data_IF_634176103384
#
_entry.id   IF_634176103384
#
_cell.length_a   1.000
_cell.length_b   1.000
_cell.length_c   1.000
_cell.angle_alpha   90.00
_cell.angle_beta   90.00
_cell.angle_gamma   90.00
#
_symmetry.space_group_name_H-M   'P 1'
#
loop_
_entity.id
_entity.type
_entity.pdbx_description
1 polymer ?
#
# COMPACT_ATOMS: atom_id res chain seq x y z
N UNK A 1 7.26 -13.96 -14.50
CA UNK A 1 7.69 -14.16 -13.22
C UNK A 1 6.35 -13.57 -12.24
N UNK A 2 5.49 -12.93 -12.68
CA UNK A 2 4.02 -13.07 -11.92
C UNK A 2 3.51 -14.08 -11.52
N UNK A 3 2.97 -15.02 -12.44
CA UNK A 3 2.53 -16.04 -12.08
C UNK A 3 3.31 -16.94 -11.18
N UNK A 4 4.71 -16.62 -10.46
CA UNK A 4 5.15 -17.28 -9.20
C UNK A 4 5.77 -16.52 -8.24
N UNK A 5 5.72 -15.03 -8.28
CA UNK A 5 6.10 -14.52 -7.63
C UNK A 5 4.77 -12.99 -7.30
N UNK A 6 3.83 -13.40 -7.84
CA UNK A 6 2.55 -12.56 -8.09
C UNK A 6 3.12 -11.10 -8.20
N UNK A 7 2.13 -10.14 -8.26
CA UNK A 7 2.53 -8.26 -9.45
C UNK A 7 3.16 -8.05 -8.36
N UNK A 8 3.35 -7.47 -6.96
CA UNK A 8 4.70 -6.92 -6.18
C UNK A 8 5.81 -7.70 -5.82
N UNK A 9 6.23 -8.94 -6.16
CA UNK A 9 7.07 -9.77 -5.85
C UNK A 9 7.72 -9.84 -7.15
N UNK A 10 7.14 -9.61 -8.48
CA UNK A 10 7.74 -9.30 -9.81
C UNK A 10 8.00 -8.01 -9.94
N UNK A 11 7.25 -7.15 -9.54
CA UNK A 11 7.87 -5.61 -9.60
C UNK A 11 9.17 -5.11 -8.86
N UNK A 12 9.05 -6.04 -7.65
CA UNK A 12 10.52 -5.75 -6.81
C UNK A 12 11.23 -6.60 -7.15
N UNK A 13 11.77 -7.82 -8.02
CA UNK A 13 12.66 -7.84 -8.73
C UNK A 13 12.95 -7.17 -10.05
N UNK A 14 12.04 -6.65 -10.47
CA UNK A 14 12.42 -5.92 -11.96
C UNK A 14 13.19 -4.40 -11.14
N UNK A 15 12.50 -3.68 -10.21
CA UNK A 15 13.79 -2.81 -9.49
C UNK A 15 15.01 -3.06 -9.36
N UNK A 16 14.89 -4.34 -8.42
CA UNK A 16 16.43 -5.08 -8.63
C UNK A 16 16.63 -4.99 -9.43
N UNK A 17 16.85 -5.54 -10.62
CA UNK A 17 17.48 -5.47 -11.85
C UNK A 17 17.96 -4.49 -12.54
N UNK A 18 17.26 -3.16 -11.90
CA UNK A 18 17.36 -1.97 -12.62
C UNK A 18 18.78 -1.29 -11.56
N UNK A 19 19.22 -1.89 -10.28
CA UNK A 19 19.82 -1.34 -9.72
C UNK A 19 19.26 -0.28 -8.85
N UNK A 20 17.88 -0.47 -8.63
CA UNK A 20 17.20 0.14 -7.49
C UNK A 20 17.23 -0.10 -6.05
N UNK A 21 17.39 0.67 -5.29
CA UNK A 21 17.64 0.26 -3.95
C UNK A 21 16.49 -0.19 -3.34
N UNK A 22 16.30 -1.16 -3.33
CA UNK A 22 15.40 -2.13 -2.64
C UNK A 22 15.68 -2.98 -1.44
N UNK A 23 14.92 -2.82 -0.23
CA UNK A 23 15.39 -3.74 0.71
C UNK A 23 15.67 -5.26 0.26
N UNK A 24 16.52 -5.44 0.93
CA UNK A 24 16.65 -7.34 0.67
C UNK A 24 15.48 -8.38 0.95
N UNK A 25 15.12 -9.44 0.56
CA UNK A 25 14.16 -9.95 0.78
C UNK A 25 14.36 -11.49 -0.30
N UNK A 26 13.30 -11.85 -0.19
CA UNK A 26 12.89 -13.28 -0.96
C UNK A 26 11.29 -13.41 -1.15
N UNK A 27 10.80 -14.55 -1.99
CA UNK A 27 9.60 -14.44 -2.04
C UNK A 27 8.95 -16.52 -2.21
N UNK A 28 8.52 -16.08 -1.21
CA UNK A 28 7.87 -17.56 -0.51
C UNK A 28 6.37 -17.60 -2.33
N UNK A 29 6.85 -18.54 -2.89
CA UNK A 29 6.13 -18.47 -4.44
C UNK A 29 4.40 -18.87 -4.12
N UNK A 30 3.51 -18.87 -5.29
CA UNK A 30 2.51 -19.54 -5.62
C UNK A 30 2.40 -20.73 -5.58
N UNK A 31 3.45 -21.57 -5.96
CA UNK A 31 4.35 -22.93 -5.86
C UNK A 31 4.09 -23.40 -4.16
N UNK A 32 4.52 -22.72 -3.63
CA UNK A 32 4.63 -23.08 -1.83
C UNK A 32 3.02 -22.96 -1.67
N UNK A 33 2.01 -21.98 -2.16
CA UNK A 33 0.71 -21.83 -1.40
C UNK A 33 0.42 -23.11 -1.86
N UNK A 34 0.32 -23.53 -3.18
CA UNK A 34 -0.47 -24.58 -3.64
C UNK A 34 -0.37 -25.88 -3.05
N UNK A 35 1.26 -26.21 -2.76
CA UNK A 35 1.73 -27.40 -1.84
C UNK A 35 1.19 -27.33 -0.83
N UNK A 36 0.91 -26.10 -0.02
CA UNK A 36 0.35 -26.18 1.13
C UNK A 36 -0.65 -26.31 1.42
N UNK A 37 -1.96 -26.28 0.16
CA UNK A 37 -3.12 -26.61 0.19
C UNK A 37 -3.39 -28.24 -0.33
N UNK A 38 -2.72 -28.33 -1.60
CA UNK A 38 -2.37 -29.75 -1.51
C UNK A 38 -2.09 -30.68 -0.22
N UNK A 39 -1.07 -30.65 0.37
CA UNK A 39 -0.48 -31.12 1.71
C UNK A 39 -1.79 -31.51 2.70
N UNK A 40 -2.24 -30.11 2.61
CA UNK A 40 -3.15 -30.32 4.14
C UNK A 40 -4.66 -30.85 3.30
N UNK A 41 -4.87 -30.85 1.90
CA UNK A 41 -6.13 -31.40 1.36
C UNK A 41 -7.56 -30.31 1.68
N UNK A 42 -6.95 -28.52 1.33
CA UNK A 42 -7.70 -27.51 2.17
C UNK A 42 -8.90 -27.41 0.79
N UNK A 43 -8.39 -27.81 -0.42
CA UNK A 43 -9.05 -27.51 -1.83
C UNK A 43 -10.43 -28.23 -1.11
N UNK A 44 -10.48 -29.52 -1.68
CA UNK A 44 -12.29 -30.09 -1.31
C UNK A 44 -12.29 -29.68 -0.16
N UNK A 45 -11.83 -29.15 1.02
CA UNK A 45 -12.77 -28.61 2.06
C UNK A 45 -13.54 -27.31 1.80
N UNK A 46 -12.36 -26.20 1.27
CA UNK A 46 -12.94 -25.16 0.57
C UNK A 46 -13.72 -25.52 -0.07
N UNK A 47 -14.17 -25.71 -1.35
CA UNK A 47 -15.01 -26.31 -2.11
C UNK A 47 -16.57 -26.33 -1.74
N UNK A 48 -16.15 -27.41 -0.34
CA UNK A 48 -17.38 -27.86 0.42
C UNK A 48 -18.13 -26.62 0.90
N UNK A 49 -16.91 -25.69 1.74
CA UNK A 49 -17.64 -24.64 2.02
C UNK A 49 -18.56 -23.72 1.17
N UNK A 50 -17.99 -23.37 0.16
CA UNK A 50 -17.95 -22.63 -0.71
C UNK A 50 -19.92 -22.99 -1.50
N UNK A 51 -19.78 -24.78 -1.31
CA UNK A 51 -21.04 -25.06 -1.45
C UNK A 51 -22.03 -25.19 -0.82
N UNK A 52 -22.14 -25.25 0.50
CA UNK A 52 -22.87 -25.23 1.62
C UNK A 52 -23.48 -23.64 2.06
N UNK A 53 -22.15 -23.01 2.17
CA UNK A 53 -22.54 -21.12 3.00
C UNK A 53 -22.92 -20.58 1.44
N UNK A 54 -23.54 -19.27 1.62
CA UNK A 54 -23.93 -18.29 0.93
C UNK A 54 -23.23 -17.06 1.71
N UNK A 55 -23.22 -16.79 2.75
CA UNK A 55 -22.72 -15.56 3.53
C UNK A 55 -21.22 -15.48 3.22
N UNK A 56 -20.71 -14.56 2.96
CA UNK A 56 -19.74 -14.61 2.66
C UNK A 56 -18.24 -14.14 4.02
N UNK A 57 -19.31 -13.59 4.70
CA UNK A 57 -18.09 -13.15 6.27
C UNK A 57 -18.12 -15.09 6.92
N UNK A 58 -19.59 -15.84 6.60
CA UNK A 58 -19.26 -17.29 7.59
C UNK A 58 -18.47 -17.65 6.88
N UNK A 59 -18.12 -18.09 5.57
CA UNK A 59 -17.45 -18.21 4.84
C UNK A 59 -15.68 -17.94 4.70
N UNK A 60 -15.24 -16.41 4.94
CA UNK A 60 -14.13 -16.17 5.47
C UNK A 60 -13.63 -16.49 6.90
N UNK A 61 -14.84 -16.30 7.38
CA UNK A 61 -14.19 -17.18 8.94
C UNK A 61 -13.84 -18.58 8.74
N UNK A 62 -14.77 -19.68 8.28
CA UNK A 62 -14.43 -20.83 7.81
C UNK A 62 -13.01 -21.32 7.43
N UNK A 63 -12.82 -20.89 6.17
CA UNK A 63 -11.96 -21.22 5.54
C UNK A 63 -10.61 -20.12 6.14
N UNK A 64 -10.51 -19.25 6.44
CA UNK A 64 -9.31 -18.75 7.07
C UNK A 64 -8.79 -19.42 8.56
N UNK A 65 -10.15 -20.11 9.13
CA UNK A 65 -9.35 -21.10 10.27
C UNK A 65 -8.72 -22.25 9.66
N UNK A 66 -9.13 -22.60 8.53
CA UNK A 66 -9.06 -23.72 7.90
C UNK A 66 -7.38 -24.08 7.35
N UNK A 67 -7.20 -22.76 6.89
CA UNK A 67 -5.54 -21.95 6.53
C UNK A 67 -4.36 -21.76 7.75
N UNK A 68 -4.81 -20.91 8.78
CA UNK A 68 -4.33 -20.93 9.84
C UNK A 68 -3.70 -22.23 10.88
N UNK A 69 -5.06 -23.25 10.65
CA UNK A 69 -4.84 -24.62 11.47
C UNK A 69 -3.87 -25.46 10.41
N UNK A 70 -4.07 -24.95 9.51
CA UNK A 70 -3.25 -26.23 8.61
C UNK A 70 -1.41 -26.04 8.72
N UNK A 71 -1.06 -27.34 8.32
CA UNK A 71 0.62 -27.91 8.96
C UNK A 71 1.15 -27.16 7.58
N UNK A 72 2.17 -26.30 8.10
CA UNK A 72 3.07 -26.22 6.99
C UNK A 72 4.08 -27.20 6.17
N UNK A 73 4.26 -28.07 5.17
CA UNK A 73 5.01 -29.31 5.14
C UNK A 73 6.62 -28.87 5.89
N UNK A 74 7.49 -29.97 6.52
CA UNK A 74 8.59 -29.95 6.64
C UNK A 74 9.86 -29.14 6.06
N UNK A 75 9.67 -29.76 4.99
CA UNK A 75 10.44 -29.49 3.73
C UNK A 75 10.48 -27.61 3.05
N UNK A 76 9.01 -27.10 3.04
CA UNK A 76 8.59 -26.25 2.91
C UNK A 76 9.24 -25.12 3.70
N UNK A 77 8.83 -25.47 5.47
CA UNK A 77 9.29 -24.64 6.75
C UNK A 77 10.66 -24.47 6.52
N UNK A 78 11.69 -25.84 6.46
CA UNK A 78 12.98 -25.68 6.10
C UNK A 78 13.85 -24.71 5.31
N UNK A 79 12.83 -24.69 4.08
CA UNK A 79 13.25 -23.65 2.59
C UNK A 79 12.87 -22.43 3.28
N UNK A 80 11.95 -22.40 3.64
CA UNK A 80 11.57 -20.80 4.32
C UNK A 80 12.58 -20.24 5.46
N UNK A 81 12.46 -20.96 6.48
CA UNK A 81 13.77 -20.52 7.44
C UNK A 81 14.84 -20.21 7.04
N UNK A 82 15.55 -21.22 5.95
CA UNK A 82 16.69 -21.04 5.65
C UNK A 82 17.33 -19.72 4.91
N UNK A 83 15.84 -19.35 3.99
CA UNK A 83 16.27 -17.99 3.22
C UNK A 83 15.80 -16.80 4.27
N UNK A 84 15.08 -17.16 5.20
CA UNK A 84 15.18 -15.99 6.06
C UNK A 84 17.07 -16.23 6.77
N UNK A 85 17.24 -17.23 7.87
CA UNK A 85 18.94 -16.87 7.63
C UNK A 85 19.67 -16.74 7.10
N UNK A 86 19.70 -16.74 5.66
CA UNK A 86 20.69 -16.46 4.60
C UNK A 86 20.42 -14.87 4.37
N UNK A 87 19.23 -14.65 4.46
CA UNK A 87 18.96 -13.01 4.65
C UNK A 87 19.31 -12.39 5.67
N UNK A 88 19.14 -12.82 6.94
CA UNK A 88 19.51 -12.00 7.99
C UNK A 88 21.26 -12.04 7.99
N UNK A 89 21.55 -13.07 7.68
CA UNK A 89 23.31 -13.48 7.19
C UNK A 89 24.29 -12.23 6.31
N UNK A 90 23.58 -12.58 5.19
CA UNK A 90 23.66 -11.04 4.39
C UNK A 90 23.73 -9.68 4.99
N UNK A 91 22.80 -9.56 5.82
CA UNK A 91 22.60 -8.20 6.33
C UNK A 91 23.66 -7.87 7.33
N UNK A 92 24.13 -9.20 7.79
CA UNK A 92 25.46 -9.05 8.78
C UNK A 92 25.07 -8.63 10.64
N UNK A 93 23.41 -8.69 10.88
CA UNK A 93 22.63 -8.35 12.17
C UNK A 93 20.95 -9.02 12.10
N UNK A 94 20.81 -9.04 13.04
CA UNK A 94 19.50 -9.41 13.59
C UNK A 94 18.66 -8.48 12.82
N UNK A 95 17.63 -9.26 12.13
CA UNK A 95 16.51 -8.82 11.04
C UNK A 95 14.74 -8.82 11.72
N UNK A 96 14.50 -7.87 11.15
CA UNK A 96 13.22 -7.77 11.19
C UNK A 96 12.39 -7.94 9.76
N UNK A 97 11.03 -8.79 9.11
CA UNK A 97 11.42 -8.89 7.82
C UNK A 97 9.35 -7.89 7.96
N UNK A 98 9.19 -7.47 6.77
CA UNK A 98 7.82 -7.12 6.22
C UNK A 98 7.58 -8.31 5.58
N UNK A 99 6.07 -8.97 6.17
CA UNK A 99 5.70 -10.55 4.98
C UNK A 99 4.29 -9.46 4.42
N UNK A 100 4.45 -9.10 2.95
CA UNK A 100 3.85 -8.66 1.83
C UNK A 100 3.07 -9.27 0.91
N UNK A 101 1.67 -9.81 1.35
CA UNK A 101 1.26 -10.43 -0.12
C UNK A 101 1.14 -9.54 -0.86
N UNK A 102 1.05 -10.99 -1.92
CA UNK A 102 1.71 -10.68 -3.64
C UNK A 102 0.61 -11.47 -4.31
N UNK A 103 -0.53 -11.38 -4.98
CA UNK A 103 -1.38 -12.37 -5.62
C UNK A 103 -0.94 -12.71 -6.74
N UNK A 104 -1.41 -13.66 -7.79
CA UNK A 104 -0.99 -14.12 -9.09
C UNK A 104 -2.44 -12.95 -10.19
N UNK A 105 -3.63 -13.01 -9.38
CA UNK A 105 -4.41 -12.54 -10.08
C UNK A 105 -4.63 -11.31 -10.05
N UNK A 106 -4.18 -10.29 -9.88
CA UNK A 106 -3.64 -8.99 -9.79
C UNK A 106 -3.94 -8.04 -11.09
N UNK A 107 -4.04 -8.78 -11.89
CA UNK A 107 -3.67 -8.51 -13.62
C UNK A 107 -4.72 -9.01 -14.31
N UNK A 108 -5.82 -8.68 -13.91
CA UNK A 108 -7.44 -7.62 -14.86
C UNK A 108 -6.72 -6.52 -14.71
N UNK A 109 -6.46 -5.54 -15.91
CA UNK A 109 -6.35 -4.27 -16.09
C UNK A 109 -6.92 -2.72 -15.12
N UNK A 110 -7.86 -3.72 -14.79
CA UNK A 110 -9.26 -2.69 -14.01
C UNK A 110 -8.76 -2.92 -11.89
N UNK A 111 -8.52 -3.97 -11.88
CA UNK A 111 -8.65 -4.74 -10.12
C UNK A 111 -7.39 -3.91 -9.73
N UNK A 112 -7.80 -2.91 -9.07
CA UNK A 112 -6.97 -2.20 -8.05
C UNK A 112 -7.26 -2.95 -6.67
N UNK A 113 -6.82 -3.77 -6.22
CA UNK A 113 -6.79 -4.91 -4.92
C UNK A 113 -6.21 -3.85 -3.94
N UNK A 114 -5.91 -2.41 -4.91
CA UNK A 114 -5.35 -1.70 -3.04
C UNK A 114 -5.72 -1.80 -1.58
N UNK A 115 -5.08 -2.02 -0.61
CA UNK A 115 -5.97 -2.02 0.61
C UNK A 115 -6.80 -3.15 0.81
N UNK A 116 -6.93 -3.76 0.16
CA UNK A 116 -7.64 -5.12 0.27
C UNK A 116 -6.55 -6.25 1.34
N UNK A 117 -5.50 -6.48 1.07
CA UNK A 117 -4.56 -7.74 1.51
C UNK A 117 -3.62 -7.18 2.57
N UNK A 118 -3.51 -7.91 3.37
CA UNK A 118 -2.88 -8.02 4.93
C UNK A 118 -1.21 -7.54 4.60
N UNK A 119 -0.30 -6.45 5.52
CA UNK A 119 0.66 -6.41 5.66
C UNK A 119 0.65 -6.65 6.66
N UNK A 120 2.07 -7.46 7.43
CA UNK A 120 2.45 -7.52 8.55
C UNK A 120 3.41 -7.32 8.08
N UNK A 121 3.90 -5.72 9.32
CA UNK A 121 5.53 -5.22 9.38
C UNK A 121 6.25 -5.78 10.85
N UNK A 122 7.55 -5.61 11.19
CA UNK A 122 8.37 -5.95 11.93
C UNK A 122 8.11 -7.59 12.35
N UNK A 123 8.15 -8.43 11.70
CA UNK A 123 8.10 -10.09 11.75
C UNK A 123 9.17 -10.18 12.03
N UNK A 124 9.10 -11.19 13.33
CA UNK A 124 10.69 -11.65 13.84
C UNK A 124 10.54 -13.48 12.94
N UNK A 125 11.51 -13.92 13.44
CA UNK A 125 11.94 -15.58 12.59
C UNK A 125 10.83 -16.38 12.94
N UNK A 126 10.52 -16.11 14.58
CA UNK A 126 9.95 -16.90 14.96
C UNK A 126 8.09 -17.22 14.80
N UNK A 127 7.93 -15.83 14.55
CA UNK A 127 6.44 -15.56 13.86
C UNK A 127 6.48 -15.76 12.30
N UNK A 128 7.31 -16.15 11.64
CA UNK A 128 7.49 -15.72 10.23
C UNK A 128 6.32 -16.59 9.66
N UNK A 129 6.26 -17.71 9.50
CA UNK A 129 5.49 -19.02 9.63
C UNK A 129 3.85 -18.69 9.65
N UNK A 130 3.96 -18.52 10.74
CA UNK A 130 2.70 -18.46 11.21
C UNK A 130 2.11 -16.76 10.64
N UNK A 131 2.87 -16.14 10.40
CA UNK A 131 2.59 -14.94 9.96
C UNK A 131 2.48 -14.96 8.19
N UNK A 132 3.10 -16.13 7.39
CA UNK A 132 3.11 -15.94 6.13
C UNK A 132 1.43 -17.11 6.21
N UNK A 133 1.24 -17.57 6.91
CA UNK A 133 -0.13 -18.56 7.28
C UNK A 133 -1.91 -17.24 6.83
N UNK A 134 -1.51 -16.46 7.56
CA UNK A 134 -2.10 -14.87 8.22
C UNK A 134 -2.14 -14.59 6.53
N UNK A 135 -0.95 -14.16 6.19
CA UNK A 135 -1.09 -13.05 4.57
C UNK A 135 -1.92 -14.37 3.83
N UNK A 136 -2.03 -16.24 3.59
CA UNK A 136 -2.15 -16.66 2.71
C UNK A 136 -4.02 -16.53 3.17
N UNK A 137 -4.19 -16.40 4.37
CA UNK A 137 -5.64 -16.41 4.83
C UNK A 137 -6.61 -15.11 4.49
N UNK A 138 -5.66 -14.01 4.01
CA UNK A 138 -6.43 -12.85 3.81
C UNK A 138 -6.72 -12.83 2.66
N UNK A 139 -6.66 -14.00 1.59
CA UNK A 139 -6.58 -14.49 -0.12
C UNK A 139 -8.24 -14.04 0.39
N UNK A 140 -8.79 -14.78 1.83
CA UNK A 140 -10.06 -15.65 2.07
C UNK A 140 -10.92 -14.32 2.48
N UNK A 141 -10.60 -13.05 2.83
CA UNK A 141 -11.57 -12.29 3.45
C UNK A 141 -12.88 -12.00 2.94
N UNK A 142 -13.96 -11.92 3.76
CA UNK A 142 -14.75 -11.62 3.18
C UNK A 142 -15.25 -10.67 2.05
N UNK A 143 -14.49 -9.42 1.97
CA UNK A 143 -14.32 -8.48 0.79
C UNK A 143 -13.70 -9.15 -0.41
N UNK A 144 -12.29 -9.98 -0.10
CA UNK A 144 -11.48 -10.83 -1.28
C UNK A 144 -13.10 -11.76 -1.98
N UNK A 145 -13.48 -12.53 -1.18
CA UNK A 145 -14.68 -13.70 -1.85
C UNK A 145 -15.65 -12.89 -2.10
N UNK A 146 -16.40 -12.06 -2.17
CA UNK A 146 -17.33 -11.04 -2.35
C UNK A 146 -16.77 -10.17 -4.04
N UNK A 147 -15.68 -9.60 -3.89
CA UNK A 147 -14.81 -9.14 -5.23
C UNK A 147 -15.28 -10.55 -6.15
N UNK A 148 -14.19 -11.68 -5.91
CA UNK A 148 -13.85 -12.58 -6.86
C UNK A 148 -15.62 -13.15 -7.34
N UNK A 149 -16.56 -12.88 -6.72
CA UNK A 149 -18.03 -13.62 -7.03
C UNK A 149 -18.57 -12.68 -7.72
N UNK A 150 -18.20 -11.22 -8.03
CA UNK A 150 -18.44 -10.09 -8.75
C UNK A 150 -17.91 -10.20 -9.80
N UNK A 151 -16.98 -10.52 -9.91
CA UNK A 151 -15.31 -10.85 -11.32
C UNK A 151 -16.00 -12.00 -11.59
N UNK A 152 -16.69 -12.87 -10.80
CA UNK A 152 -16.61 -14.24 -11.62
C UNK A 152 -15.42 -15.16 -11.68
N UNK A 153 -14.63 -15.09 -10.88
CA UNK A 153 -12.95 -15.72 -10.80
C UNK A 153 -13.44 -16.50 -9.56
N UNK A 154 -12.23 -18.15 -10.17
CA UNK A 154 -12.87 -19.05 -9.32
C UNK A 154 -12.00 -18.88 -7.91
N UNK A 155 -13.08 -19.38 -7.12
CA UNK A 155 -12.66 -19.22 -5.41
C UNK A 155 -11.19 -20.14 -5.28
N UNK A 156 -10.47 -21.39 -5.43
CA UNK A 156 -10.66 -22.46 -5.36
C UNK A 156 -9.08 -21.87 -5.66
N UNK A 157 -9.19 -21.70 -7.40
CA UNK A 157 -8.12 -21.60 -8.42
C UNK A 157 -7.18 -20.55 -7.79
N UNK A 158 -7.16 -19.59 -6.67
CA UNK A 158 -6.41 -18.11 -6.54
C UNK A 158 -5.37 -18.53 -6.18
N UNK A 159 -4.40 -18.10 -6.16
CA UNK A 159 -2.92 -17.99 -5.42
C UNK A 159 -2.06 -17.13 -5.27
N UNK A 160 -1.48 -17.22 -3.81
CA UNK A 160 -1.06 -15.81 -3.42
C UNK A 160 0.73 -15.97 -3.38
N UNK A 161 1.80 -15.72 -3.55
CA UNK A 161 2.56 -15.78 -3.17
C UNK A 161 2.81 -14.66 -2.32
N UNK A 162 4.12 -14.84 -1.44
CA UNK A 162 4.33 -13.73 -0.43
C UNK A 162 5.82 -13.25 -0.03
N UNK A 163 5.95 -11.77 -0.48
CA UNK A 163 6.90 -11.26 -0.48
C UNK A 163 7.52 -10.99 1.27
N UNK A 164 8.73 -11.63 1.60
CA UNK A 164 9.46 -11.50 2.87
C UNK A 164 10.79 -10.48 2.76
N UNK A 165 10.62 -8.96 3.01
CA UNK A 165 11.62 -8.41 2.54
C UNK A 165 12.00 -7.41 4.14
N UNK A 166 13.00 -7.71 4.24
CA UNK A 166 14.21 -6.94 5.75
C UNK A 166 13.17 -5.36 5.70
N UNK A 167 12.92 -4.78 6.91
CA UNK A 167 12.39 -4.04 7.58
C UNK A 167 13.48 -2.71 7.14
N UNK A 168 13.17 -2.10 6.54
CA UNK A 168 13.91 -0.62 6.92
C UNK A 168 13.73 -0.10 8.06
N UNK A 169 14.59 0.23 8.82
CA UNK A 169 14.41 1.49 10.48
C UNK A 169 14.34 2.70 9.88
N UNK A 170 13.08 3.22 9.65
CA UNK A 170 12.88 4.34 8.71
C UNK A 170 12.46 5.07 9.70
N UNK A 171 13.90 6.32 9.52
CA UNK A 171 13.56 7.96 10.16
C UNK A 171 12.14 8.03 9.38
N UNK A 172 12.23 8.65 8.01
CA UNK A 172 11.37 8.83 7.47
C UNK A 172 10.81 8.06 6.34
N UNK A 173 9.67 8.31 6.01
CA UNK A 173 8.59 7.18 4.72
C UNK A 173 7.79 7.80 4.18
N UNK A 174 7.73 7.48 2.87
CA UNK A 174 6.31 8.32 2.41
C UNK A 174 5.82 7.87 0.55
N UNK A 175 5.45 8.51 -0.21
CA UNK A 175 4.98 8.57 -1.45
C UNK A 175 5.67 9.33 -2.17
N UNK A 176 5.65 9.39 -3.53
CA UNK A 176 6.33 10.04 -4.46
C UNK A 176 5.66 9.53 -5.94
N UNK A 177 5.06 10.72 -6.39
CA UNK A 177 4.52 10.58 -7.97
C UNK A 177 5.43 10.95 -8.85
N UNK A 178 5.52 9.95 -10.24
CA UNK A 178 6.20 11.24 -10.71
C UNK A 178 5.53 11.93 -11.68
N UNK A 179 4.43 12.68 -11.48
CA UNK A 179 3.51 13.73 -11.39
C UNK A 179 3.37 14.73 -10.82
N UNK A 180 2.44 16.10 -10.68
CA UNK A 180 1.81 16.64 -9.72
C UNK A 180 0.45 15.97 -9.77
N UNK A 181 -0.08 15.53 -8.49
CA UNK A 181 -1.16 14.70 -8.50
C UNK A 181 -2.15 15.43 -8.40
N UNK A 182 -2.39 16.53 -8.23
CA UNK A 182 -3.62 17.64 -8.30
C UNK A 182 -3.37 18.10 -9.83
N UNK A 183 -2.78 18.53 -10.50
CA UNK A 183 -2.57 19.09 -11.84
C UNK A 183 -2.46 18.21 -12.93
N UNK A 184 -1.94 16.92 -12.53
CA UNK A 184 -1.20 16.10 -13.77
C UNK A 184 -0.04 16.92 -14.55
N UNK A 185 0.43 17.75 -13.85
CA UNK A 185 1.70 17.86 -14.64
C UNK A 185 3.27 16.99 -14.49
N UNK A 186 3.59 16.52 -15.63
CA UNK A 186 4.36 15.46 -15.90
C UNK A 186 5.94 16.29 -15.77
N UNK A 187 6.43 17.33 -15.57
CA UNK A 187 7.53 18.01 -15.34
C UNK A 187 8.20 17.98 -14.17
N UNK A 188 7.20 17.36 -13.09
CA UNK A 188 7.72 17.76 -11.99
C UNK A 188 7.38 16.17 -10.52
N UNK A 189 7.86 16.05 -9.94
CA UNK A 189 7.92 14.82 -9.32
C UNK A 189 7.35 15.19 -7.65
N UNK A 190 6.20 14.85 -7.10
CA UNK A 190 5.80 15.19 -6.19
C UNK A 190 6.54 14.34 -4.71
N UNK A 191 7.27 14.49 -3.75
CA UNK A 191 7.53 13.63 -2.82
C UNK A 191 6.89 14.26 -1.57
N UNK A 192 6.01 13.27 -1.00
CA UNK A 192 5.53 13.29 0.12
C UNK A 192 5.74 12.56 1.53
N UNK A 193 5.97 12.85 2.33
CA UNK A 193 6.98 12.48 3.66
C UNK A 193 6.55 13.04 5.08
N UNK A 194 6.95 12.25 5.86
CA UNK A 194 6.88 11.45 7.47
C UNK A 194 7.36 11.27 7.96
N UNK A 195 7.82 11.19 9.53
CA UNK A 195 8.69 11.09 10.01
C UNK A 195 8.14 9.11 10.84
N UNK A 196 8.98 8.28 11.08
CA UNK A 196 8.79 7.45 11.20
C UNK A 196 8.63 6.16 9.99
N UNK A 197 7.47 5.12 10.40
CA UNK A 197 7.15 4.25 9.36
C UNK A 197 5.75 4.55 8.36
N UNK A 198 6.04 4.71 6.97
CA UNK A 198 5.32 4.96 5.86
C UNK A 198 3.65 4.79 6.15
N UNK A 199 3.31 3.65 6.66
CA UNK A 199 2.15 3.80 7.33
C UNK A 199 1.24 4.80 7.46
N UNK A 200 2.03 5.65 8.54
CA UNK A 200 0.56 6.81 8.64
C UNK A 200 0.90 7.62 7.62
N UNK A 201 1.77 7.61 6.57
CA UNK A 201 1.06 8.72 5.44
C UNK A 201 0.27 7.71 4.24
N UNK A 202 0.51 6.49 4.48
CA UNK A 202 -0.31 5.68 3.35
C UNK A 202 -2.27 5.55 3.81
N UNK A 203 -2.35 5.13 5.33
CA UNK A 203 -3.48 5.69 5.82
C UNK A 203 -4.00 6.92 6.17
N UNK A 204 -3.47 7.74 5.85
CA UNK A 204 -4.07 9.25 5.89
C UNK A 204 -3.97 9.69 7.15
N UNK A 205 -3.27 9.23 8.72
CA UNK A 205 -3.08 9.93 9.83
C UNK A 205 -2.10 10.78 9.97
N UNK A 206 -1.91 11.35 8.85
CA UNK A 206 -0.50 12.50 9.00
C UNK A 206 -0.75 13.63 8.15
N UNK A 207 -0.92 14.26 7.77
CA UNK A 207 -0.61 15.59 6.74
C UNK A 207 1.18 15.44 6.52
N UNK A 208 1.57 14.89 5.15
CA UNK A 208 3.25 14.33 4.58
C UNK A 208 3.38 16.41 4.75
N UNK A 209 4.63 16.48 4.94
CA UNK A 209 5.93 17.29 4.45
C UNK A 209 5.50 17.01 2.70
N UNK A 210 5.63 18.26 1.85
CA UNK A 210 5.60 18.19 0.35
C UNK A 210 6.91 18.73 -0.54
N UNK A 211 7.52 18.11 -1.24
CA UNK A 211 8.49 18.71 -1.31
C UNK A 211 8.14 18.78 -3.04
N UNK A 212 8.73 19.18 -3.80
CA UNK A 212 8.14 19.57 -5.59
C UNK A 212 9.62 19.68 -5.86
N UNK A 213 10.06 18.88 -7.02
CA UNK A 213 10.91 18.83 -7.69
C UNK A 213 10.91 18.00 -8.99
N UNK A 214 11.32 19.60 -9.87
CA UNK A 214 11.35 19.66 -11.51
C UNK A 214 12.53 19.07 -11.95
N UNK A 215 11.78 17.54 -12.94
CA UNK A 215 12.70 16.69 -13.25
C UNK A 215 13.87 17.08 -14.31
N UNK A 216 13.81 17.99 -14.90
CA UNK A 216 14.55 18.06 -16.30
C UNK A 216 16.47 18.73 -15.92
N UNK A 217 15.97 19.77 -14.30
CA UNK A 217 17.28 20.18 -13.63
C UNK A 217 17.37 19.54 -12.30
N UNK A 218 16.27 18.33 -11.91
CA UNK A 218 16.42 17.97 -10.34
C UNK A 218 16.83 18.93 -9.55
N UNK A 219 15.97 20.24 -9.55
CA UNK A 219 15.92 21.42 -8.44
C UNK A 219 14.42 21.22 -7.69
N UNK A 220 14.84 20.90 -5.97
CA UNK A 220 13.82 21.22 -5.79
C UNK A 220 13.04 22.89 -5.84
N UNK A 221 11.73 23.13 -6.52
CA UNK A 221 11.14 24.05 -6.62
C UNK A 221 10.51 24.49 -5.92
N UNK A 222 9.73 23.85 -5.04
CA UNK A 222 8.99 23.83 -3.56
C UNK A 222 9.08 23.27 -2.35
N UNK A 223 8.82 23.84 -1.39
CA UNK A 223 8.92 22.95 0.12
C UNK A 223 7.89 23.32 1.09
N UNK A 224 6.75 22.52 1.42
CA UNK A 224 6.01 22.62 2.30
C UNK A 224 5.88 21.79 3.54
N UNK A 225 6.47 22.18 5.03
CA UNK A 225 6.38 21.21 5.99
C UNK A 225 4.94 21.65 6.37
N UNK A 226 4.62 20.17 7.09
CA UNK A 226 3.13 20.17 7.76
C UNK A 226 3.68 19.74 8.63
N UNK A 227 2.70 20.05 10.02
CA UNK A 227 2.57 20.20 11.34
C UNK A 227 2.12 18.23 11.45
N UNK A 228 3.30 17.23 11.44
CA UNK A 228 2.66 16.06 11.65
C UNK A 228 2.67 15.74 12.85
N UNK A 229 1.33 15.00 13.33
CA UNK A 229 0.61 15.06 14.75
C UNK A 229 0.92 13.67 15.35
N UNK A 230 1.09 12.47 14.24
CA UNK A 230 2.08 11.15 15.15
C UNK A 230 3.13 10.80 14.48
N UNK A 231 4.20 10.03 14.53
CA UNK A 231 4.93 8.93 14.43
C UNK A 231 5.22 7.78 14.38
N UNK A 232 4.54 6.72 13.88
CA UNK A 232 4.93 4.95 13.96
C UNK A 232 6.34 4.68 13.71
N UNK A 233 6.14 4.18 14.98
CA UNK A 233 8.39 3.61 15.36
C UNK A 233 7.89 1.96 15.88
N UNK A 234 9.56 1.30 15.67
CA UNK A 234 8.97 -0.11 16.08
C UNK A 234 9.86 -0.03 17.36
N UNK A 235 9.15 -0.44 18.67
CA UNK A 235 9.65 -0.73 19.79
C UNK A 235 10.39 -1.62 19.88
N UNK A 236 11.56 -2.07 20.00
CA UNK A 236 12.53 -3.29 20.11
C UNK A 236 12.31 -4.19 21.86
N UNK A 237 11.75 -3.28 22.49
CA UNK A 237 11.33 -3.79 24.11
C UNK A 237 10.41 -4.23 24.11
N UNK A 238 9.04 -3.70 23.61
CA UNK A 238 7.56 -4.28 23.86
C UNK A 238 7.41 -5.20 22.33
N UNK A 239 8.42 -5.19 21.44
CA UNK A 239 8.44 -5.91 20.01
C UNK A 239 7.03 -5.54 19.27
N UNK A 240 6.37 -4.43 19.35
CA UNK A 240 5.22 -3.80 18.37
C UNK A 240 5.75 -2.71 17.90
N UNK A 241 4.47 -2.07 17.42
CA UNK A 241 4.57 -0.64 16.52
C UNK A 241 4.11 0.15 17.85
N UNK A 242 4.82 1.21 17.98
CA UNK A 242 4.13 2.28 18.90
C UNK A 242 3.49 3.15 18.04
N UNK A 243 2.94 4.12 18.26
CA UNK A 243 2.23 5.13 17.28
C UNK A 243 2.81 6.27 18.59
N UNK A 244 3.50 7.54 18.47
CA UNK A 244 4.09 8.45 19.29
C UNK A 244 3.27 9.74 18.90
N UNK A 245 2.73 10.37 19.41
CA UNK A 245 2.50 11.57 19.37
C UNK A 245 3.47 12.73 19.14
N UNK A 246 3.45 13.48 17.88
CA UNK A 246 4.70 14.72 17.98
C UNK A 246 4.13 15.92 18.69
N UNK A 247 5.09 16.80 18.89
CA UNK A 247 4.69 17.69 19.40
C UNK A 247 6.07 18.63 19.17
N UNK A 248 5.87 20.36 19.06
CA UNK A 248 7.21 21.24 19.31
C UNK A 248 7.83 21.02 18.02
N UNK A 249 9.20 20.99 18.10
CA UNK A 249 10.04 21.20 16.70
C UNK A 249 10.21 20.16 15.97
N UNK A 250 10.14 18.97 16.24
CA UNK A 250 9.42 17.95 15.62
C UNK A 250 8.56 17.82 14.73
N UNK A 251 7.20 17.89 15.36
CA UNK A 251 6.41 17.90 14.44
C UNK A 251 6.37 19.11 13.74
N UNK A 252 7.04 19.75 13.43
CA UNK A 252 6.72 21.35 13.06
C UNK A 252 8.43 21.51 11.80
N UNK A 253 9.04 20.03 12.12
CA UNK A 253 10.63 20.04 11.32
C UNK A 253 10.09 19.17 9.68
N UNK A 254 10.80 19.58 8.69
CA UNK A 254 11.01 18.62 7.30
C UNK A 254 11.28 17.53 7.74
N UNK A 255 10.81 16.37 7.55
CA UNK A 255 11.29 14.98 7.44
C UNK A 255 12.29 14.16 6.48
N UNK A 256 12.54 15.09 5.42
CA UNK A 256 13.62 14.89 4.56
C UNK A 256 14.51 15.76 4.90
N UNK A 257 16.08 15.39 4.16
CA UNK A 257 16.73 16.85 3.88
C UNK A 257 16.94 16.88 2.02
N UNK A 258 17.56 18.01 1.29
CA UNK A 258 17.23 18.24 0.58
C UNK A 258 18.39 17.45 -0.68
N UNK A 259 19.60 16.52 0.05
CA UNK A 259 20.09 16.00 -0.85
C UNK A 259 19.04 14.40 -0.99
N UNK A 260 18.73 13.70 0.16
CA UNK A 260 17.62 12.23 0.16
C UNK A 260 16.90 13.11 -1.09
N UNK A 261 15.89 14.12 -0.42
CA UNK A 261 14.98 14.14 -1.92
C UNK A 261 14.77 14.41 -3.51
N UNK A 262 16.24 15.05 -3.49
CA UNK A 262 16.98 15.04 -4.72
C UNK A 262 17.19 13.22 -4.72
N UNK A 263 17.84 12.74 -4.34
CA UNK A 263 18.20 11.23 -4.73
C UNK A 263 16.93 10.41 -4.72
N UNK A 264 15.81 10.74 -3.87
CA UNK A 264 14.24 10.08 -4.23
C UNK A 264 13.95 10.11 -5.45
N UNK A 265 14.24 12.03 -6.42
CA UNK A 265 13.96 12.03 -7.47
C UNK A 265 14.49 11.29 -8.62
N UNK A 266 15.63 11.19 -8.66
CA UNK A 266 16.62 10.62 -9.46
C UNK A 266 16.20 8.85 -9.62
N UNK A 267 15.84 8.42 -8.27
CA UNK A 267 15.45 7.32 -8.03
C UNK A 267 13.96 6.88 -8.80
N UNK A 268 13.10 7.88 -8.81
CA UNK A 268 11.72 7.91 -9.19
C UNK A 268 11.57 8.21 -11.21
N UNK A 269 12.90 9.04 -11.08
CA UNK A 269 13.09 8.97 -12.92
C UNK A 269 13.17 7.71 -13.72
N UNK A 270 14.75 6.97 -12.79
CA UNK A 270 14.80 5.87 -13.42
C UNK A 270 13.85 4.98 -13.56
N UNK A 271 12.87 5.25 -12.80
CA UNK A 271 12.11 3.96 -12.79
C UNK A 271 10.82 4.35 -13.68
N UNK A 272 10.44 5.66 -13.75
CA UNK A 272 9.83 6.13 -14.57
C UNK A 272 10.07 5.82 -16.00
N UNK A 273 11.54 5.91 -16.53
CA UNK A 273 11.98 5.93 -18.19
C UNK A 273 11.67 4.35 -18.01
N UNK A 274 11.81 3.84 -16.88
CA UNK A 274 12.37 1.67 -17.25
C UNK A 274 10.48 1.53 -18.14
N UNK A 275 9.45 2.31 -16.91
CA UNK A 275 8.01 1.78 -16.66
C UNK A 275 7.28 2.65 -18.33
N UNK A 276 8.20 3.62 -18.67
CA UNK A 276 7.57 4.25 -19.40
C UNK A 276 6.37 5.32 -19.74
N UNK A 277 5.82 5.04 -18.26
CA UNK A 277 4.73 6.03 -17.81
C UNK A 277 4.98 6.39 -16.56
N UNK A 278 4.03 7.36 -16.03
CA UNK A 278 4.07 7.90 -14.40
C UNK A 278 3.80 6.85 -13.67
N UNK A 279 4.27 7.35 -12.22
CA UNK A 279 4.65 6.41 -11.44
C UNK A 279 4.15 6.84 -10.30
N UNK A 280 3.78 5.50 -9.25
CA UNK A 280 3.03 5.92 -7.85
C UNK A 280 4.29 5.27 -7.18
N UNK A 281 4.81 5.29 -6.30
CA UNK A 281 6.47 4.88 -5.54
C UNK A 281 6.25 5.20 -4.11
N UNK A 282 6.55 4.31 -3.40
CA UNK A 282 6.41 4.01 -1.99
C UNK A 282 7.98 3.90 -1.39
N UNK A 283 8.36 4.62 -0.47
CA UNK A 283 9.88 4.88 -0.27
C UNK A 283 9.82 5.10 1.26
N UNK A 284 11.23 4.60 1.85
CA UNK A 284 11.77 4.88 3.40
C UNK A 284 13.07 5.29 2.86
N UNK A 285 13.83 6.28 3.98
CA UNK A 285 15.16 6.39 4.76
C UNK A 285 15.79 5.76 5.55
N UNK A 286 16.34 4.80 5.80
CA UNK A 286 16.71 3.71 6.76
C UNK A 286 17.65 5.15 7.95
N UNK A 287 17.58 4.99 9.17
CA UNK A 287 18.19 5.36 10.17
C UNK A 287 19.87 5.12 10.26
N UNK A 288 19.57 3.62 10.43
CA UNK A 288 20.74 3.14 10.68
C UNK A 288 21.81 3.02 9.33
N UNK A 289 21.16 3.61 8.61
CA UNK A 289 22.87 3.73 7.62
C UNK A 289 22.75 5.14 7.14
N UNK A 290 23.74 5.80 6.44
CA UNK A 290 24.09 7.46 6.24
C UNK A 290 23.48 7.33 4.72
N UNK A 291 23.69 8.54 4.29
CA UNK A 291 23.48 9.01 2.93
C UNK A 291 24.91 9.01 2.50
N UNK A 292 24.42 8.50 0.36
CA UNK A 292 23.39 8.51 -0.14
C UNK A 292 22.46 6.92 0.37
N UNK A 293 23.49 6.02 1.08
CA UNK A 293 22.66 4.34 1.16
C UNK A 293 21.70 4.33 1.88
N UNK A 294 21.20 5.45 2.64
CA UNK A 294 19.94 5.30 3.43
C UNK A 294 18.67 4.98 2.65
N UNK A 295 18.47 5.79 1.20
CA UNK A 295 17.51 6.04 0.78
C UNK A 295 16.89 4.26 -0.45
N UNK A 296 15.92 4.06 0.01
CA UNK A 296 15.10 2.65 -0.39
C UNK A 296 13.86 2.69 -1.06
N UNK A 297 13.35 2.50 -2.16
CA UNK A 297 12.41 2.24 -2.86
C UNK A 297 12.21 0.74 -2.19
N UNK A 298 9.96 1.09 -1.58
CA UNK A 298 9.98 -0.35 -1.13
C UNK A 298 8.43 -0.48 -2.00
N UNK A 299 7.74 0.38 -3.05
CA UNK A 299 7.24 -0.44 -4.08
C UNK A 299 7.12 0.80 -5.26
N UNK A 300 6.87 0.12 -6.10
CA UNK A 300 6.35 1.44 -7.21
C UNK A 300 5.21 0.67 -7.84
N UNK A 301 4.41 1.33 -8.63
CA UNK A 301 3.31 1.11 -9.38
C UNK A 301 2.72 2.02 -10.58
N UNK A 302 2.60 1.96 -11.59
CA UNK A 302 1.63 3.01 -12.38
C UNK A 302 0.91 3.76 -11.50
N UNK A 303 1.22 5.16 -12.59
CA UNK A 303 -0.36 5.94 -11.35
C UNK A 303 -1.35 5.73 -12.62
N UNK A 304 -2.61 5.81 -11.82
CA UNK A 304 -3.90 5.35 -12.84
C UNK A 304 -4.65 6.25 -12.93
N UNK A 305 -5.09 7.50 -12.25
CA UNK A 305 -5.43 8.38 -12.14
C UNK A 305 -6.07 9.04 -13.31
N UNK A 306 -4.46 10.17 -13.38
CA UNK A 306 -4.43 10.89 -15.03
C UNK A 306 -3.88 9.93 -16.04
N UNK A 307 -3.38 8.96 -15.97
CA UNK A 307 -3.40 8.17 -17.09
C UNK A 307 -4.44 7.48 -17.79
N UNK A 308 -5.88 7.38 -16.77
CA UNK A 308 -7.13 6.84 -17.55
C UNK A 308 -7.78 8.24 -17.82
N UNK A 309 -7.92 9.76 -17.15
CA UNK A 309 -8.29 10.85 -17.58
C UNK A 309 -7.53 11.56 -19.17
N UNK A 310 -6.74 10.78 -19.54
CA UNK A 310 -5.87 11.30 -20.79
C UNK A 310 -6.78 10.01 -22.25
N UNK A 311 -7.40 9.21 -21.31
CA UNK A 311 -8.41 8.43 -22.31
C UNK A 311 -9.70 8.91 -22.05
N UNK A 312 -10.28 9.73 -20.84
CA UNK A 312 -11.42 9.98 -21.14
C UNK A 312 -11.49 11.90 -21.41
N UNK A 313 -12.06 12.53 -22.83
CA UNK A 313 -12.13 13.35 -23.13
C UNK A 313 -12.53 14.64 -22.49
N UNK A 314 -11.47 15.85 -22.30
CA UNK A 314 -11.79 16.95 -21.26
C UNK A 314 -13.14 16.94 -21.10
N UNK A 315 -14.02 16.85 -19.69
CA UNK A 315 -15.10 17.55 -19.62
C UNK A 315 -14.79 19.03 -19.42
N UNK A 316 -15.54 19.95 -19.83
CA UNK A 316 -15.38 21.37 -19.67
C UNK A 316 -15.14 22.60 -18.30
N UNK A 317 -14.21 23.05 -18.37
CA UNK A 317 -13.78 23.75 -17.06
C UNK A 317 -15.20 24.55 -16.84
N UNK A 318 -15.76 23.91 -15.57
CA UNK A 318 -16.81 24.54 -14.50
C UNK A 318 -16.12 25.39 -14.51
N UNK A 319 -17.34 26.76 -14.65
CA UNK A 319 -16.51 28.17 -13.98
C UNK A 319 -17.35 28.58 -12.49
N UNK A 320 -16.64 28.42 -11.45
CA UNK A 320 -16.77 28.35 -10.45
C UNK A 320 -16.98 29.83 -10.39
N UNK A 321 -18.53 30.18 -9.44
CA UNK A 321 -19.18 31.39 -8.65
C UNK A 321 -18.22 31.76 -7.61
N UNK A 322 -18.07 33.11 -7.87
CA UNK A 322 -17.14 33.89 -6.90
C UNK A 322 -18.21 33.39 -5.03
N UNK A 323 -17.59 32.41 -4.63
CA UNK A 323 -18.21 31.75 -3.09
C UNK A 323 -16.89 32.51 -2.30
N UNK A 324 -17.94 32.64 -0.91
CA UNK A 324 -16.77 32.97 0.69
C UNK A 324 -16.26 30.96 0.64
N UNK A 325 -15.06 31.02 0.95
CA UNK A 325 -14.38 30.31 0.95
C UNK A 325 -14.70 30.26 3.04
N UNK A 326 -14.87 29.21 3.50
CA UNK A 326 -15.63 28.42 4.46
C UNK A 326 -14.53 28.10 5.20
N UNK A 327 -13.68 26.88 4.85
CA UNK A 327 -12.58 26.03 5.07
C UNK A 327 -11.74 25.60 3.47
N UNK A 328 -10.58 25.13 4.27
CA UNK A 328 -9.57 24.93 3.17
C UNK A 328 -9.40 23.35 3.66
N UNK A 329 -8.68 22.47 2.57
CA UNK A 329 -8.32 21.11 2.97
C UNK A 329 -7.11 21.07 2.01
N UNK A 330 -6.77 19.82 1.62
CA UNK A 330 -5.73 18.94 0.95
C UNK A 330 -6.70 18.81 -0.07
N UNK A 331 -6.35 18.87 -1.51
CA UNK A 331 -6.73 18.39 -2.91
C UNK A 331 -6.69 17.03 -2.96
N UNK A 332 -7.32 16.19 -2.27
CA UNK A 332 -6.75 14.63 -2.44
C UNK A 332 -7.24 14.54 -3.90
N UNK A 333 -8.10 14.68 -4.79
CA UNK A 333 -8.80 14.58 -5.86
C UNK A 333 -9.47 15.62 -6.66
N UNK A 334 -8.62 15.57 -8.13
CA UNK A 334 -8.92 17.07 -8.97
C UNK A 334 -10.70 17.20 -9.28
N UNK A 335 -11.27 17.92 -9.25
CA UNK A 335 -12.47 18.19 -9.40
C UNK A 335 -13.35 19.57 -9.19
N UNK A 336 -14.67 19.73 -9.98
CA UNK A 336 -15.35 20.74 -9.13
C UNK A 336 -16.70 19.85 -8.72
N UNK A 337 -17.20 19.97 -7.54
CA UNK A 337 -18.52 19.41 -7.50
C UNK A 337 -19.62 20.06 -6.66
N UNK A 338 -20.47 20.33 -6.71
CA UNK A 338 -22.09 20.56 -5.84
C UNK A 338 -22.75 19.76 -5.46
N UNK A 339 -23.86 20.24 -4.20
CA UNK A 339 -24.70 18.98 -4.00
C UNK A 339 -24.85 19.77 -2.45
N UNK A 340 -26.10 19.03 -1.99
CA UNK A 340 -26.31 18.98 -0.13
C UNK A 340 -24.97 18.31 0.45
N UNK A 341 -24.53 18.97 1.17
CA UNK A 341 -23.20 18.98 2.03
C UNK A 341 -24.34 17.52 3.62
N UNK A 342 -23.66 16.49 3.83
CA UNK A 342 -24.10 16.04 4.47
C UNK A 342 -22.96 15.12 5.21
N UNK A 343 -23.25 15.35 6.87
CA UNK A 343 -22.32 15.27 8.24
C UNK A 343 -22.96 13.68 7.95
N UNK A 344 -21.73 12.52 7.90
CA UNK A 344 -22.00 11.05 8.29
C UNK A 344 -20.51 11.14 9.18
N UNK A 345 -20.86 10.72 10.55
CA UNK A 345 -19.54 10.26 11.08
C UNK A 345 -19.30 8.84 11.21
N UNK A 346 -20.76 7.61 11.35
CA UNK A 346 -20.57 6.35 10.94
C UNK A 346 -21.30 5.85 9.76
N UNK A 347 -20.69 4.76 9.07
CA UNK A 347 -21.08 4.09 7.65
C UNK A 347 -22.23 3.52 7.51
N UNK A 348 -23.06 3.53 8.74
CA UNK A 348 -23.74 2.94 9.58
C UNK A 348 -25.30 3.92 9.35
N UNK A 349 -25.30 5.41 9.62
CA UNK A 349 -25.80 6.62 9.46
C UNK A 349 -25.84 6.87 8.29
N UNK A 350 -25.74 5.77 6.49
CA UNK A 350 -25.42 6.62 5.70
C UNK A 350 -26.83 5.88 4.49
N UNK A 351 -27.48 4.95 5.41
CA UNK A 351 -28.69 4.41 5.07
C UNK A 351 -29.58 5.35 3.62
N UNK A 352 -29.92 6.64 3.71
CA UNK A 352 -30.71 7.50 3.37
C UNK A 352 -29.69 8.14 2.94
N UNK A 353 -28.27 7.65 2.05
CA UNK A 353 -27.08 8.86 1.42
C UNK A 353 -28.02 8.83 -0.39
N UNK A 354 -28.45 9.81 -0.65
CA UNK A 354 -28.99 9.98 -1.76
C UNK A 354 -27.85 10.52 -3.10
N UNK A 355 -27.86 9.94 -3.78
CA UNK A 355 -26.92 10.10 -4.92
C UNK A 355 -26.75 11.81 -5.47
N UNK A 356 -25.10 12.13 -5.67
CA UNK A 356 -25.08 13.36 -6.09
C UNK A 356 -25.06 14.44 -4.73
N UNK A 357 -25.02 13.71 -3.37
CA UNK A 357 -24.84 14.35 -2.13
C UNK A 357 -23.33 14.44 -2.21
N UNK A 358 -22.68 15.74 -1.29
CA UNK A 358 -21.45 15.71 -0.67
C UNK A 358 -21.18 15.36 0.73
N UNK A 359 -20.53 14.50 0.93
CA UNK A 359 -20.36 13.60 1.97
C UNK A 359 -19.29 14.14 2.47
N UNK A 360 -19.12 14.22 3.90
CA UNK A 360 -18.09 14.91 4.83
C UNK A 360 -18.41 13.87 6.45
N UNK A 361 -17.01 13.87 6.53
CA UNK A 361 -17.03 12.73 7.67
C UNK A 361 -15.50 13.30 8.31
N UNK A 362 -15.08 12.00 8.99
CA UNK A 362 -13.69 12.54 9.75
C UNK A 362 -12.53 11.72 8.94
N UNK A 363 -13.21 10.67 8.50
CA UNK A 363 -12.35 9.91 7.72
C UNK A 363 -13.03 8.74 6.90
N UNK A 364 -12.84 8.02 5.70
CA UNK A 364 -12.91 7.08 4.77
C UNK A 364 -12.10 6.07 4.94
N UNK A 365 -12.85 4.50 5.11
CA UNK A 365 -12.35 3.45 5.11
C UNK A 365 -12.87 2.91 4.10
N UNK A 366 -13.26 1.59 3.93
CA UNK A 366 -13.26 0.78 2.86
C UNK A 366 -14.92 0.46 2.86
N UNK A 367 -15.71 0.66 4.10
CA UNK A 367 -16.84 0.70 4.10
C UNK A 367 -17.87 1.79 3.36
N UNK A 368 -16.99 3.28 3.60
CA UNK A 368 -17.47 3.85 3.22
C UNK A 368 -17.78 3.72 1.39
N UNK A 369 -16.97 2.80 0.46
CA UNK A 369 -17.10 2.92 -0.90
C UNK A 369 -18.24 2.89 -1.99
N UNK A 370 -19.11 1.93 -1.32
CA UNK A 370 -20.56 2.14 -1.87
C UNK A 370 -21.12 3.69 -1.53
N UNK A 371 -21.00 3.80 -0.53
CA UNK A 371 -21.37 5.63 -0.73
C UNK A 371 -20.61 6.29 -1.24
N UNK A 372 -18.96 6.12 -1.01
CA UNK A 372 -18.09 6.88 -2.34
C UNK A 372 -18.57 7.24 -3.86
N UNK A 373 -19.16 6.15 -4.40
CA UNK A 373 -19.80 6.00 -5.87
C UNK A 373 -20.78 6.33 -6.14
N UNK A 374 -21.48 7.26 -4.97
CA UNK A 374 -22.91 8.02 -5.42
C UNK A 374 -22.85 9.02 -5.11
N UNK A 375 -21.56 9.77 -4.10
CA UNK A 375 -21.41 10.79 -3.68
C UNK A 375 -21.04 11.81 -4.74
N UNK A 376 -21.42 13.12 -4.84
CA UNK A 376 -20.64 14.40 -5.81
C UNK A 376 -19.24 14.37 -5.39
N UNK A 377 -19.26 14.40 -4.32
CA UNK A 377 -17.66 14.95 -3.58
C UNK A 377 -17.37 14.53 -2.07
N UNK A 378 -16.31 14.16 -1.43
CA UNK A 378 -15.89 13.84 -0.28
C UNK A 378 -15.07 14.85 0.64
N UNK A 379 -15.58 15.78 1.14
CA UNK A 379 -14.74 16.29 2.61
C UNK A 379 -14.40 15.53 3.84
N UNK A 380 -13.24 14.99 3.87
CA UNK A 380 -12.82 14.77 5.10
C UNK A 380 -11.69 15.14 6.21
#
# INVERSE_FOLDING_TARGET
MINIAGGKGANLGELISLGIRVPPGFVVTSYAYKYFISYNKLDEKIREIFEKEKDDETISEKVKKLILEGEIPKDLREQILSAYDSLAKMVGKEILVATRSSATAEDIESASFAGQQETYLNVTRDELLDTIKKVWASLYTARAISYRRFKRIDQVTVEMAVVVQKMVNSKAAGVMFTLHPVTGDKNYIMIESSWGLGEAVVSGKVTPDEVLVEKSTLRIVEKKTSHKVLKIVYDKQKKENLTINLTGEEADSMSLSDEEAIELAKLALKIEQHYGRPMDIEWAIDADLKYPDNVFIVQARPETYWSNKQKEERKEEVKIGVGKVLTRGLPASPGIAFGRARVILDVKDAKDFEKGTILVTRMTDPDWVPIMKIASAIIT
#
